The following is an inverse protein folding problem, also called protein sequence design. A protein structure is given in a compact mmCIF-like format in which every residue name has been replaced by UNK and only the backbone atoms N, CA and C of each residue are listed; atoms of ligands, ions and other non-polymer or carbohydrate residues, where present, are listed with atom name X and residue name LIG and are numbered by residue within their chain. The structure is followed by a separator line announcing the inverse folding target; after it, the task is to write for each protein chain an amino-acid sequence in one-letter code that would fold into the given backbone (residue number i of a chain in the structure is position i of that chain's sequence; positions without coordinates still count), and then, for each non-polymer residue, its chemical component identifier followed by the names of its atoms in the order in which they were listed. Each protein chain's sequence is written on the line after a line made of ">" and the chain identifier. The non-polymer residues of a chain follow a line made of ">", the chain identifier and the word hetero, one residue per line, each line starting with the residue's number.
data_IF_105434520482
#
_entry.id   IF_105434520482
#
_cell.length_a   1.000
_cell.length_b   1.000
_cell.length_c   1.000
_cell.angle_alpha   90.00
_cell.angle_beta   90.00
_cell.angle_gamma   90.00
#
_symmetry.space_group_name_H-M   'P 1'
#
loop_
_entity.id
_entity.type
_entity.pdbx_description
1 polymer ?
#
# COMPACT_ATOMS: atom_id res chain seq x y z
N UNK A 1 -3.73 -28.20 2.89
CA UNK A 1 -4.97 -27.05 3.35
C UNK A 1 -5.12 -25.70 3.02
N UNK A 2 -5.53 -25.02 2.15
CA UNK A 2 -5.61 -23.82 1.90
C UNK A 2 -6.68 -23.29 2.91
N UNK A 3 -5.92 -22.75 3.91
CA UNK A 3 -7.10 -21.76 4.94
C UNK A 3 -7.67 -20.71 4.29
N UNK A 4 -9.03 -20.78 4.15
CA UNK A 4 -10.14 -20.03 4.07
C UNK A 4 -9.62 -18.36 4.43
N UNK A 5 -9.14 -17.60 3.43
CA UNK A 5 -9.00 -16.09 3.73
C UNK A 5 -10.77 -15.71 3.60
N UNK A 6 -10.88 -15.81 5.06
CA UNK A 6 -12.30 -15.12 5.27
C UNK A 6 -12.45 -13.87 5.56
N UNK A 7 -13.06 -13.59 4.42
CA UNK A 7 -12.94 -11.57 4.34
C UNK A 7 -13.16 -11.02 5.59
N UNK A 8 -12.22 -10.76 6.03
CA UNK A 8 -12.80 -9.59 7.21
C UNK A 8 -13.14 -8.48 6.54
N UNK A 9 -14.10 -7.36 6.76
CA UNK A 9 -14.49 -6.14 6.45
C UNK A 9 -13.51 -5.70 6.52
N UNK A 10 -13.29 -4.96 5.41
CA UNK A 10 -11.92 -4.02 5.33
C UNK A 10 -11.82 -2.76 6.32
N UNK A 11 -10.72 -2.78 7.30
CA UNK A 11 -10.56 -1.75 7.80
C UNK A 11 -9.53 -0.50 7.66
N UNK A 12 -10.51 0.44 7.47
CA UNK A 12 -9.63 1.47 6.92
C UNK A 12 -8.97 1.97 8.17
N UNK A 13 -7.25 2.27 7.83
CA UNK A 13 -6.19 2.37 8.56
C UNK A 13 -5.74 3.86 8.72
N UNK A 14 -5.80 4.35 7.88
CA UNK A 14 -5.25 5.88 7.48
C UNK A 14 -5.32 6.45 6.27
N UNK A 15 -5.69 7.64 6.11
CA UNK A 15 -5.89 8.20 4.98
C UNK A 15 -4.96 9.58 4.74
N UNK A 16 -3.94 9.92 4.07
CA UNK A 16 -3.31 10.82 4.08
C UNK A 16 -3.04 11.26 2.54
N UNK A 17 -3.40 12.78 1.91
CA UNK A 17 -2.53 13.32 1.03
C UNK A 17 -3.23 12.67 -0.33
N UNK A 18 -4.61 11.98 -0.71
CA UNK A 18 -5.17 10.97 -1.69
C UNK A 18 -4.37 9.70 -1.62
N UNK A 19 -3.60 9.28 -0.44
CA UNK A 19 -3.53 8.22 -0.33
C UNK A 19 -4.55 7.35 0.91
N UNK A 20 -4.48 5.96 0.60
CA UNK A 20 -5.41 5.14 1.72
C UNK A 20 -4.15 4.29 2.00
N UNK A 21 -5.06 3.82 3.55
CA UNK A 21 -4.31 2.15 3.97
C UNK A 21 -5.59 1.41 4.14
N UNK A 22 -5.70 0.22 4.20
CA UNK A 22 -6.70 -0.54 4.51
C UNK A 22 -5.97 -2.46 4.72
N UNK A 23 -6.69 -2.05 6.05
CA UNK A 23 -6.18 -3.77 6.25
C UNK A 23 -7.05 -4.72 5.64
N UNK A 24 -7.10 -5.64 5.02
CA UNK A 24 -7.33 -6.56 3.59
C UNK A 24 -7.57 -7.84 4.81
N UNK A 25 -6.70 -8.86 5.90
CA UNK A 25 -6.01 -9.63 6.91
C UNK A 25 -5.69 -9.29 7.83
N UNK A 26 -5.34 -10.76 8.58
CA UNK A 26 -4.45 -10.72 9.60
C UNK A 26 -3.17 -10.22 9.71
N UNK A 27 -2.47 -10.39 8.23
CA UNK A 27 -1.16 -10.55 8.07
C UNK A 27 -0.83 -9.45 6.91
N UNK A 28 -1.88 -8.68 5.91
CA UNK A 28 -1.64 -7.83 4.71
C UNK A 28 -2.74 -6.88 4.90
N UNK A 29 -1.77 -5.78 3.96
CA UNK A 29 -2.42 -4.47 4.33
C UNK A 29 -2.44 -4.12 2.76
N UNK A 30 -2.79 -2.71 2.21
CA UNK A 30 -3.67 -2.54 1.19
C UNK A 30 -2.75 -1.03 0.84
N UNK A 31 -2.29 -0.33 -0.03
CA UNK A 31 -2.25 1.10 0.17
C UNK A 31 -2.89 1.59 -1.25
N UNK A 32 -3.88 2.15 -1.34
CA UNK A 32 -4.48 2.79 -3.16
C UNK A 32 -4.59 3.74 -2.70
N UNK A 33 -4.89 4.94 -4.44
CA UNK A 33 -5.28 6.11 -4.15
C UNK A 33 -4.66 6.71 -4.87
N UNK A 34 -5.03 7.68 -5.38
CA UNK A 34 -4.73 8.85 -6.46
C UNK A 34 -3.05 9.38 -6.37
N UNK A 35 -2.43 9.26 -5.67
CA UNK A 35 -0.94 9.71 -5.47
C UNK A 35 -0.16 8.45 -5.69
N UNK A 36 -1.28 7.02 -5.55
CA UNK A 36 -0.02 5.38 -4.96
C UNK A 36 0.43 5.33 -6.45
N UNK A 37 2.10 5.49 -6.50
CA UNK A 37 2.52 4.87 -7.81
C UNK A 37 3.52 3.79 -7.73
N UNK A 38 4.29 2.83 -9.26
CA UNK A 38 4.86 2.29 -8.94
C UNK A 38 6.28 2.49 -8.43
N UNK A 39 6.60 3.58 -8.22
CA UNK A 39 7.47 4.13 -7.93
C UNK A 39 8.46 3.85 -6.81
N UNK A 40 7.03 4.31 -6.24
CA UNK A 40 6.88 4.14 -4.51
C UNK A 40 7.30 2.46 -4.24
N UNK A 41 6.82 1.30 -4.88
CA UNK A 41 6.88 0.04 -4.72
C UNK A 41 8.44 0.02 -5.28
N UNK A 42 9.18 0.59 -6.02
CA UNK A 42 10.54 0.29 -6.47
C UNK A 42 11.18 0.72 -5.64
N UNK A 43 11.00 1.83 -4.85
CA UNK A 43 11.92 2.46 -3.92
C UNK A 43 11.55 1.48 -2.90
N UNK A 44 10.51 0.81 -2.41
CA UNK A 44 10.53 0.03 -1.48
C UNK A 44 11.17 -1.14 -1.59
N UNK A 45 11.59 -1.79 -2.28
CA UNK A 45 12.28 -3.12 -3.08
C UNK A 45 13.74 -2.17 -3.05
N UNK A 46 14.21 -1.35 -3.79
CA UNK A 46 15.71 -0.56 -3.37
C UNK A 46 15.99 -0.90 -2.24
N UNK A 47 15.38 -0.09 -1.43
CA UNK A 47 15.99 0.32 -0.11
C UNK A 47 15.98 -1.01 0.99
N UNK A 48 14.55 -2.22 0.35
CA UNK A 48 14.84 -3.62 1.71
C UNK A 48 16.54 -4.16 0.90
N UNK A 49 16.78 -3.74 -0.65
CA UNK A 49 17.70 -4.84 -1.13
C UNK A 49 19.15 -3.88 -0.33
N UNK A 50 19.50 -2.65 -0.43
CA UNK A 50 20.54 -1.96 -0.55
C UNK A 50 20.93 -1.04 0.98
N UNK A 51 19.94 -1.33 1.67
CA UNK A 51 20.19 -0.97 3.01
C UNK A 51 19.99 -1.44 4.05
N UNK A 52 19.92 -1.39 5.47
CA UNK A 52 19.80 -2.38 6.61
C UNK A 52 18.73 -1.38 6.97
N UNK A 53 17.41 -0.74 6.54
CA UNK A 53 16.90 0.10 7.02
C UNK A 53 15.74 -1.10 7.25
N UNK A 54 14.63 -1.59 7.89
CA UNK A 54 13.31 -2.38 7.64
C UNK A 54 12.59 -1.43 6.94
N UNK A 55 11.69 -2.17 6.04
CA UNK A 55 11.14 -1.96 5.27
C UNK A 55 9.66 -2.48 5.77
N UNK A 56 8.55 -2.47 4.98
CA UNK A 56 7.60 -3.71 5.09
C UNK A 56 7.51 -4.17 3.46
N UNK A 57 7.72 -5.56 4.07
CA UNK A 57 7.48 -6.51 3.27
C UNK A 57 6.15 -5.87 1.57
N UNK A 58 7.11 -5.69 0.34
CA UNK A 58 5.91 -5.68 -0.85
C UNK A 58 6.00 -6.83 -1.03
N UNK A 59 4.38 -7.86 -1.17
CA UNK A 59 4.24 -9.12 -1.48
C UNK A 59 3.59 -8.96 -2.93
N UNK A 60 3.03 -7.41 -3.62
CA UNK A 60 2.56 -7.21 -5.20
C UNK A 60 2.11 -5.91 -5.01
N UNK A 61 2.91 -5.39 -6.37
CA UNK A 61 2.27 -3.99 -6.92
C UNK A 61 1.75 -3.72 -7.68
N UNK A 62 0.02 -3.71 -8.43
CA UNK A 62 -0.65 -3.74 -9.25
C UNK A 62 -0.79 -2.47 -9.53
N UNK A 63 -0.96 -2.31 -11.26
CA UNK A 63 -1.38 -0.65 -11.50
C UNK A 63 -2.91 -1.00 -12.90
N UNK A 64 -3.50 -0.56 -12.51
CA UNK A 64 -4.36 -0.77 -13.71
C UNK A 64 -5.23 0.79 -14.35
N UNK A 65 -5.08 0.69 -15.59
CA UNK A 65 -5.29 2.05 -16.06
C UNK A 65 -4.62 2.51 -17.52
N UNK A 66 -4.37 3.18 -18.66
CA UNK A 66 -4.57 4.71 -18.06
C UNK A 66 -6.47 4.64 -17.73
N UNK A 67 -6.85 5.26 -16.64
CA UNK A 67 -8.08 6.33 -16.31
C UNK A 67 -8.15 7.32 -16.68
N UNK A 68 -9.47 7.62 -17.59
CA UNK A 68 -9.91 8.89 -17.63
C UNK A 68 -10.33 9.83 -16.55
N UNK A 69 -9.40 10.24 -16.07
CA UNK A 69 -9.34 10.92 -14.53
C UNK A 69 -8.68 12.85 -15.34
N UNK A 70 -9.26 13.47 -14.41
CA UNK A 70 -8.66 14.87 -14.71
C UNK A 70 -6.89 15.07 -14.42
N UNK A 71 -6.60 15.56 -15.50
CA UNK A 71 -5.31 15.91 -15.78
C UNK A 71 -4.61 16.76 -14.44
N UNK A 72 -5.43 17.86 -14.29
CA UNK A 72 -5.36 18.99 -12.88
C UNK A 72 -5.69 18.61 -11.52
N UNK A 73 -5.51 17.07 -11.68
CA UNK A 73 -5.75 16.58 -10.40
C UNK A 73 -4.12 16.40 -9.76
N UNK A 74 -3.07 16.39 -10.32
CA UNK A 74 -1.86 15.66 -9.81
C UNK A 74 -1.74 15.12 -9.64
N UNK A 75 -2.51 13.36 -9.74
CA UNK A 75 -2.64 12.14 -9.30
C UNK A 75 -2.03 11.22 -10.68
N UNK A 76 -1.83 10.25 -10.49
CA UNK A 76 -1.75 9.50 -10.95
C UNK A 76 -3.19 8.74 -12.40
N UNK A 77 -2.92 8.95 -13.76
CA UNK A 77 -4.21 8.37 -14.44
C UNK A 77 -4.16 6.70 -14.48
N UNK A 78 -3.26 5.93 -13.31
CA UNK A 78 -3.87 4.67 -13.14
C UNK A 78 -3.82 4.26 -11.67
N UNK A 79 -5.03 3.85 -11.27
CA UNK A 79 -5.21 3.34 -10.05
C UNK A 79 -4.16 1.96 -9.91
N UNK A 80 -3.05 2.41 -9.03
CA UNK A 80 -2.41 1.54 -8.08
C UNK A 80 -2.82 0.99 -6.47
N UNK A 81 -2.22 -0.33 -6.36
CA UNK A 81 -2.68 -0.53 -5.31
C UNK A 81 -1.16 -1.46 -4.80
N UNK A 82 -0.35 -1.34 -3.64
CA UNK A 82 0.41 -2.19 -3.13
C UNK A 82 -0.12 -2.99 -2.07
N UNK A 83 0.51 -4.10 -2.00
CA UNK A 83 0.00 -5.55 -0.82
C UNK A 83 1.58 -4.93 -0.87
N UNK A 84 0.77 -5.20 1.28
CA UNK A 84 2.25 -5.56 1.80
C UNK A 84 1.65 -6.05 2.83
N UNK A 85 2.68 -6.80 3.58
CA UNK A 85 2.73 -7.84 4.96
C UNK A 85 2.33 -6.52 5.82
N UNK A 86 1.34 -7.10 6.68
CA UNK A 86 0.83 -6.07 7.82
C UNK A 86 1.64 -5.98 8.91
N UNK A 87 2.64 -5.41 9.65
CA UNK A 87 3.13 -5.64 10.85
C UNK A 87 2.38 -5.15 12.18
N UNK A 88 2.25 -6.23 13.26
CA UNK A 88 1.49 -5.51 14.39
C UNK A 88 2.09 -5.22 15.44
N UNK A 89 3.07 -3.88 15.63
CA UNK A 89 3.80 -3.00 16.02
C UNK A 89 3.19 -1.85 16.78
N UNK A 90 3.72 -1.48 17.70
CA UNK A 90 2.47 0.04 18.32
C UNK A 90 3.63 1.32 17.34
N UNK A 91 2.53 2.20 16.91
CA UNK A 91 3.19 3.22 16.21
C UNK A 91 3.94 3.81 17.36
N UNK A 92 4.85 4.38 16.40
CA UNK A 92 5.92 5.81 16.84
C UNK A 92 4.85 6.96 17.48
N UNK A 93 4.59 7.13 18.62
CA UNK A 93 4.00 8.05 19.25
C UNK A 93 4.52 9.44 19.54
N UNK A 94 4.67 10.28 19.47
CA UNK A 94 5.31 11.94 19.83
C UNK A 94 5.34 12.07 20.87
N UNK A 95 6.94 11.75 21.15
CA UNK A 95 7.45 12.52 22.42
C UNK A 95 7.22 14.03 22.97
#
# INVERSE_FOLDING_TARGET
>A
MPELYTSMPSKRLATESGANLAKISLAMVIKYGTHVSLIEAKNMLYVAKNTSIPVLQLVVAYAYGPLDRDIDDFGSVYATYLFMQFINSKDLEKS
#
